data_IF_147737042242
#
_entry.id   IF_147737042242
#
_cell.length_a   1.000
_cell.length_b   1.000
_cell.length_c   1.000
_cell.angle_alpha   90.00
_cell.angle_beta   90.00
_cell.angle_gamma   90.00
#
_symmetry.space_group_name_H-M   'P 1'
#
loop_
_entity.id
_entity.type
_entity.pdbx_description
1 polymer ?
#
# COMPACT_ATOMS: atom_id res chain seq x y z
N UNK A 1 1.59 20.51 35.63
CA UNK A 1 1.73 19.56 34.68
C UNK A 1 2.88 20.12 33.45
N UNK A 2 3.80 19.21 33.03
CA UNK A 2 4.72 20.18 32.11
C UNK A 2 4.50 19.99 30.76
N UNK A 3 3.66 21.24 30.40
CA UNK A 3 3.09 21.69 29.04
C UNK A 3 3.94 21.27 28.41
N UNK A 4 5.17 21.89 27.98
CA UNK A 4 6.43 21.93 27.06
C UNK A 4 6.51 20.40 26.73
N UNK A 5 6.78 19.79 27.88
CA UNK A 5 7.31 18.13 27.74
C UNK A 5 6.31 17.66 26.76
N UNK A 6 4.64 17.87 26.95
CA UNK A 6 3.48 17.26 26.30
C UNK A 6 3.57 17.80 25.47
N UNK A 7 4.17 18.70 25.17
CA UNK A 7 3.67 19.26 23.60
C UNK A 7 4.96 19.17 22.80
N UNK A 8 6.11 18.28 22.96
CA UNK A 8 6.99 17.97 22.87
C UNK A 8 6.49 16.79 21.94
N UNK A 9 5.97 16.06 23.15
CA UNK A 9 5.83 14.29 23.11
C UNK A 9 4.66 14.07 22.14
N UNK A 10 3.77 14.90 22.00
CA UNK A 10 2.84 14.81 20.33
C UNK A 10 3.58 15.41 19.53
N UNK A 11 4.32 16.34 19.13
CA UNK A 11 4.97 16.78 18.06
C UNK A 11 5.91 15.04 17.57
N UNK A 12 6.32 14.30 18.33
CA UNK A 12 7.44 13.63 18.16
C UNK A 12 6.20 12.46 17.69
N UNK A 13 4.96 11.82 18.05
CA UNK A 13 4.26 11.30 18.08
C UNK A 13 3.87 11.68 16.38
N UNK A 14 3.16 12.49 15.94
CA UNK A 14 2.88 13.30 14.86
C UNK A 14 3.83 12.84 13.38
N UNK A 15 5.12 13.11 14.02
CA UNK A 15 6.17 12.69 13.15
C UNK A 15 6.65 11.61 12.99
N UNK A 16 6.73 10.26 13.89
CA UNK A 16 6.04 8.88 13.42
C UNK A 16 5.63 8.49 12.55
N UNK A 17 3.78 8.89 12.99
CA UNK A 17 2.54 8.71 12.26
C UNK A 17 2.99 9.24 10.36
N UNK A 18 3.50 10.60 10.20
CA UNK A 18 3.71 11.17 9.26
C UNK A 18 4.60 9.99 8.25
N UNK A 19 5.84 9.82 9.08
CA UNK A 19 6.64 8.94 8.81
C UNK A 19 6.19 7.15 7.94
N UNK A 20 5.49 6.90 9.34
CA UNK A 20 4.46 5.68 8.67
C UNK A 20 4.11 5.86 7.33
N UNK A 21 2.96 6.76 7.32
CA UNK A 21 2.15 7.14 5.86
C UNK A 21 2.92 7.56 4.62
N UNK A 22 4.24 8.14 4.56
CA UNK A 22 5.21 7.92 3.54
C UNK A 22 5.41 6.23 3.52
N UNK A 23 6.17 5.43 4.54
CA UNK A 23 6.34 4.19 4.23
C UNK A 23 5.04 3.52 3.23
N UNK A 24 3.84 4.02 3.77
CA UNK A 24 2.71 2.90 2.69
C UNK A 24 2.01 3.74 1.85
N UNK A 25 2.76 4.81 1.77
CA UNK A 25 2.31 5.25 0.23
C UNK A 25 3.58 4.76 -0.63
N UNK A 26 4.67 4.16 -0.20
CA UNK A 26 5.89 4.11 -0.93
C UNK A 26 5.25 2.55 -1.24
N UNK A 27 4.69 1.82 -0.61
CA UNK A 27 4.39 0.41 -0.36
C UNK A 27 3.35 0.48 -1.40
N UNK A 28 2.06 0.88 -1.53
CA UNK A 28 1.06 1.15 -2.21
C UNK A 28 1.59 1.56 -3.53
N UNK A 29 2.76 2.12 -3.82
CA UNK A 29 2.77 2.45 -5.58
C UNK A 29 4.00 1.87 -5.87
N UNK A 30 4.54 0.85 -5.20
CA UNK A 30 5.00 -0.75 -5.45
C UNK A 30 4.12 -1.54 -5.54
N UNK A 31 3.33 -1.76 -4.94
CA UNK A 31 2.02 -2.66 -5.34
C UNK A 31 1.41 -2.19 -6.68
N UNK A 32 1.24 -1.21 -6.97
CA UNK A 32 0.44 -0.71 -8.31
C UNK A 32 1.29 -1.14 -9.40
N UNK A 33 2.69 -0.63 -9.22
CA UNK A 33 3.68 -1.02 -10.28
C UNK A 33 3.67 -2.01 -10.60
N UNK A 34 3.45 -3.57 -9.18
CA UNK A 34 3.57 -5.18 -9.74
C UNK A 34 2.43 -5.17 -10.48
N UNK A 35 0.95 -4.67 -10.15
CA UNK A 35 -0.18 -4.63 -10.52
C UNK A 35 -0.39 -4.65 -12.13
N UNK A 36 0.31 -3.91 -12.56
CA UNK A 36 0.24 -3.45 -13.44
C UNK A 36 1.22 -3.71 -14.77
N UNK A 37 2.28 -4.14 -13.65
CA UNK A 37 3.61 -5.12 -14.75
C UNK A 37 2.93 -7.04 -15.21
N UNK A 38 2.14 -6.96 -14.16
CA UNK A 38 1.60 -8.66 -14.53
C UNK A 38 0.42 -8.55 -14.80
N UNK A 39 -0.12 -7.21 -15.25
CA UNK A 39 -1.66 -7.48 -16.07
C UNK A 39 -0.89 -7.35 -17.90
N UNK A 40 -0.22 -6.52 -18.26
CA UNK A 40 0.69 -6.67 -19.07
C UNK A 40 0.84 -7.66 -19.41
N UNK A 41 1.72 -8.37 -19.03
CA UNK A 41 2.10 -9.70 -18.94
C UNK A 41 1.30 -10.48 -19.44
N UNK A 42 -0.04 -10.33 -18.34
CA UNK A 42 -1.45 -11.26 -18.47
C UNK A 42 -1.77 -11.31 -19.79
N UNK A 43 -2.15 -9.85 -20.42
CA UNK A 43 -2.63 -9.96 -21.67
C UNK A 43 -1.68 -10.54 -22.74
N UNK A 44 -0.51 -10.23 -22.75
CA UNK A 44 0.88 -11.15 -23.50
C UNK A 44 0.29 -12.68 -23.61
N UNK A 45 0.35 -12.95 -22.55
CA UNK A 45 -0.26 -14.69 -22.09
C UNK A 45 -1.22 -14.99 -22.55
N UNK A 46 -2.26 -14.47 -22.55
CA UNK A 46 -3.86 -14.55 -22.99
C UNK A 46 -3.63 -14.77 -24.67
N UNK A 47 -3.16 -13.83 -25.35
CA UNK A 47 -2.73 -13.74 -26.67
C UNK A 47 -2.09 -15.18 -26.96
N UNK A 48 -0.80 -15.44 -26.20
CA UNK A 48 0.08 -17.06 -26.34
C UNK A 48 -0.97 -18.17 -26.08
N UNK A 49 -1.55 -17.90 -25.26
CA UNK A 49 -2.72 -19.17 -24.76
C UNK A 49 -3.77 -19.78 -26.31
N UNK A 50 -4.20 -18.22 -26.83
CA UNK A 50 -5.14 -18.28 -28.08
C UNK A 50 -4.22 -18.17 -29.84
N UNK A 51 -2.88 -18.45 -29.27
CA UNK A 51 -2.52 -18.75 -30.68
C UNK A 51 -1.57 -20.61 -29.97
N UNK A 52 -1.90 -21.15 -28.76
CA UNK A 52 -1.75 -22.70 -28.79
C UNK A 52 -0.04 -22.78 -28.18
N UNK A 53 0.31 -21.25 -27.63
CA UNK A 53 1.54 -21.47 -27.25
C UNK A 53 1.44 -22.70 -25.91
N UNK A 54 2.89 -23.58 -26.16
CA UNK A 54 2.90 -24.61 -25.46
C UNK A 54 3.38 -24.08 -23.64
N UNK A 55 2.60 -24.26 -22.63
CA UNK A 55 2.79 -23.50 -21.43
C UNK A 55 2.26 -22.52 -21.05
N UNK A 56 1.47 -21.68 -22.00
CA UNK A 56 1.27 -20.78 -21.99
C UNK A 56 -0.33 -20.71 -21.16
N UNK A 57 -0.51 -22.09 -20.78
CA UNK A 57 -1.88 -21.57 -19.77
C UNK A 57 -1.66 -21.98 -18.61
N UNK A 58 -0.39 -22.21 -18.28
CA UNK A 58 -0.10 -22.39 -16.89
C UNK A 58 0.79 -21.12 -16.40
N UNK A 59 1.37 -20.63 -17.38
CA UNK A 59 1.98 -19.17 -16.93
C UNK A 59 0.94 -18.55 -16.59
N UNK A 60 -0.19 -18.02 -17.53
CA UNK A 60 -1.10 -17.42 -17.37
C UNK A 60 -1.77 -17.53 -15.51
N UNK A 61 -2.18 -18.49 -15.42
CA UNK A 61 -2.74 -19.07 -13.86
C UNK A 61 -1.83 -18.87 -12.91
N UNK A 62 -0.42 -18.80 -13.43
CA UNK A 62 1.34 -18.29 -12.49
C UNK A 62 0.64 -17.07 -12.04
N UNK A 63 0.44 -16.23 -13.14
CA UNK A 63 0.40 -14.92 -13.50
C UNK A 63 -1.07 -14.18 -12.76
N UNK A 64 -2.56 -15.04 -12.56
CA UNK A 64 -3.22 -14.73 -12.05
C UNK A 64 -3.17 -14.35 -10.33
N UNK A 65 -2.37 -15.95 -9.84
CA UNK A 65 -1.87 -15.77 -8.40
C UNK A 65 -0.95 -14.51 -7.74
N UNK A 66 -0.49 -14.37 -8.91
CA UNK A 66 0.68 -13.01 -8.45
C UNK A 66 -0.09 -12.19 -8.37
N UNK A 67 -1.26 -11.66 -9.37
CA UNK A 67 -1.72 -10.25 -9.16
C UNK A 67 -2.95 -10.76 -7.94
N UNK A 68 -3.82 -11.71 -8.16
CA UNK A 68 -4.29 -11.76 -6.67
C UNK A 68 -3.44 -11.67 -5.33
N UNK A 69 -2.37 -11.88 -5.17
CA UNK A 69 -1.56 -11.49 -3.96
C UNK A 69 -0.84 -9.93 -4.05
N UNK A 70 -0.80 -9.66 -5.46
CA UNK A 70 -0.62 -8.17 -5.42
C UNK A 70 -1.47 -7.01 -5.11
N UNK A 71 -3.17 -7.63 -5.54
CA UNK A 71 -4.10 -6.87 -5.01
C UNK A 71 -4.15 -6.55 -3.27
N UNK A 72 -4.41 -7.98 -3.10
CA UNK A 72 -4.55 -8.45 -1.34
C UNK A 72 -3.39 -7.35 -0.92
N UNK A 73 -2.01 -7.49 -1.16
CA UNK A 73 -0.92 -6.60 -0.52
C UNK A 73 -1.41 -5.01 -0.38
N UNK A 74 -1.57 -4.29 -1.85
CA UNK A 74 -2.28 -3.16 -2.25
C UNK A 74 -3.55 -3.33 -1.11
N UNK A 75 -4.61 -3.54 -1.39
CA UNK A 75 -5.68 -3.68 -0.44
C UNK A 75 -5.29 -3.23 1.21
N UNK A 76 -4.40 -4.25 1.76
CA UNK A 76 -3.88 -4.32 3.17
C UNK A 76 -2.66 -2.80 3.34
N UNK A 77 -2.32 -2.50 2.12
CA UNK A 77 -1.44 -1.33 2.44
C UNK A 77 -2.31 0.19 2.48
N UNK A 78 -3.46 -0.13 2.12
CA UNK A 78 -4.08 1.13 2.05
C UNK A 78 -5.28 0.94 3.10
N UNK A 79 -5.78 -0.25 4.13
CA UNK A 79 -6.20 -0.03 5.40
C UNK A 79 -5.41 0.40 6.45
N UNK A 80 -4.18 -0.07 6.37
CA UNK A 80 -3.00 0.58 7.27
C UNK A 80 -3.07 2.09 7.34
N UNK A 81 -3.08 2.94 5.61
CA UNK A 81 -2.68 4.02 5.47
C UNK A 81 -3.95 4.42 5.95
N UNK A 82 -5.45 4.34 5.96
CA UNK A 82 -6.49 4.98 6.75
C UNK A 82 -6.34 5.18 8.15
N UNK A 83 -6.04 3.28 8.89
CA UNK A 83 -5.85 3.55 10.30
C UNK A 83 -4.34 5.24 10.84
N UNK A 84 -3.48 4.86 9.79
CA UNK A 84 -2.51 5.90 10.37
C UNK A 84 -3.20 7.24 10.27
N UNK A 85 -3.87 7.61 8.90
CA UNK A 85 -4.53 9.19 8.75
C UNK A 85 -5.56 9.08 9.96
N UNK A 86 -6.23 7.96 10.33
CA UNK A 86 -7.01 8.60 11.24
C UNK A 86 -6.48 8.82 12.80
N UNK A 87 -5.29 8.36 13.05
CA UNK A 87 -4.33 8.66 14.16
C UNK A 87 -3.44 9.97 14.08
N UNK A 88 -2.69 10.36 12.96
CA UNK A 88 -2.55 11.68 12.50
C UNK A 88 -3.60 12.77 12.96
N UNK A 89 -5.10 12.53 12.61
CA UNK A 89 -6.26 13.34 12.82
C UNK A 89 -6.47 13.41 14.31
N UNK A 90 -6.03 12.30 15.11
CA UNK A 90 -6.42 12.52 16.55
C UNK A 90 -5.58 13.85 17.03
N UNK A 91 -4.25 13.24 16.54
CA UNK A 91 -2.79 14.16 17.28
C UNK A 91 -2.82 15.39 16.98
N UNK A 92 -3.42 15.95 15.61
CA UNK A 92 -3.76 17.17 15.04
C UNK A 92 -4.64 17.78 15.81
N UNK A 93 -6.06 17.13 16.09
CA UNK A 93 -6.81 17.38 17.00
C UNK A 93 -6.19 18.22 18.81
N UNK A 94 -5.38 17.24 18.75
CA UNK A 94 -5.14 17.25 20.25
C UNK A 94 -4.20 18.74 20.71
N UNK A 95 -3.12 18.65 19.38
CA UNK A 95 -2.24 20.14 19.10
C UNK A 95 -3.29 20.84 18.71
N UNK A 96 -4.32 21.15 18.40
CA UNK A 96 -5.41 22.31 17.96
C UNK A 96 -5.40 22.88 19.32
N UNK A 97 -5.92 22.06 20.15
CA UNK A 97 -6.40 22.16 21.17
C UNK A 97 -6.14 22.55 22.71
N UNK A 98 -4.34 23.04 22.72
CA UNK A 98 -3.34 23.58 23.18
C UNK A 98 -3.43 24.82 23.21
#
# INVERSE_FOLDING_TARGET
>A
MNTEADLGALLMQRLAIVQEIAGLNARQLKCQQEIGGVELEGERCERDVAEGVPGAPARLEALRVQLAQAVARFAAAREELTASEDRLDAVDRQLAGR
#
